data_IF_280902979443
#
_entry.id   IF_280902979443
#
_cell.length_a   1.000
_cell.length_b   1.000
_cell.length_c   1.000
_cell.angle_alpha   90.00
_cell.angle_beta   90.00
_cell.angle_gamma   90.00
#
_symmetry.space_group_name_H-M   'P 1'
#
loop_
_entity.id
_entity.type
_entity.pdbx_description
1 polymer ?
#
# COMPACT_ATOMS: atom_id res chain seq x y z
N UNK A 1 8.12 29.78 -14.05
CA UNK A 1 7.63 28.66 -13.59
C UNK A 1 8.65 28.48 -12.88
N UNK A 2 8.50 28.28 -11.17
CA UNK A 2 9.81 27.45 -10.19
C UNK A 2 10.45 26.45 -10.76
N UNK A 3 11.34 26.06 -10.68
CA UNK A 3 12.37 24.99 -10.79
C UNK A 3 11.33 23.49 -9.92
N UNK A 4 10.73 23.90 -8.90
CA UNK A 4 10.32 22.72 -8.15
C UNK A 4 9.15 22.67 -9.10
N UNK A 5 8.71 23.05 -9.64
CA UNK A 5 7.15 23.00 -10.60
C UNK A 5 7.41 21.69 -11.60
N UNK A 6 8.54 21.76 -12.22
CA UNK A 6 8.82 20.88 -13.13
C UNK A 6 9.54 19.55 -12.66
N UNK A 7 10.18 19.79 -11.62
CA UNK A 7 11.06 18.29 -10.53
C UNK A 7 9.72 17.22 -10.47
N UNK A 8 8.61 18.03 -9.98
CA UNK A 8 7.63 17.46 -9.33
C UNK A 8 6.57 16.02 -10.65
N UNK A 9 6.71 16.66 -11.74
CA UNK A 9 6.06 15.41 -13.07
C UNK A 9 7.27 15.15 -13.45
N UNK A 10 8.25 15.31 -13.57
CA UNK A 10 9.50 14.25 -13.66
C UNK A 10 9.61 13.43 -12.88
N UNK A 11 9.87 13.47 -11.64
CA UNK A 11 9.65 12.27 -10.88
C UNK A 11 8.52 11.56 -11.28
N UNK A 12 7.31 11.95 -11.27
CA UNK A 12 6.13 11.44 -10.95
C UNK A 12 5.90 10.70 -12.78
N UNK A 13 6.80 11.01 -13.74
CA UNK A 13 7.14 10.81 -14.73
C UNK A 13 8.39 9.19 -14.97
N UNK A 14 9.05 9.48 -13.90
CA UNK A 14 10.26 8.63 -13.55
C UNK A 14 9.58 6.96 -12.70
N UNK A 15 8.90 7.51 -11.93
CA UNK A 15 8.04 6.65 -11.03
C UNK A 15 7.30 5.80 -11.90
N UNK A 16 6.43 6.36 -12.70
CA UNK A 16 5.04 5.69 -13.96
C UNK A 16 6.24 4.42 -14.50
N UNK A 17 7.68 5.20 -15.21
CA UNK A 17 8.16 4.25 -16.20
C UNK A 17 8.95 3.17 -15.33
N UNK A 18 9.67 3.48 -14.06
CA UNK A 18 9.89 2.48 -13.58
C UNK A 18 8.77 1.08 -13.17
N UNK A 19 7.78 1.19 -12.93
CA UNK A 19 6.81 0.61 -13.15
C UNK A 19 5.97 -0.55 -13.97
N UNK A 20 7.09 -0.44 -15.46
CA UNK A 20 7.26 -1.16 -16.62
C UNK A 20 8.33 -1.78 -16.34
N UNK A 21 9.19 -1.80 -15.75
CA UNK A 21 10.01 -2.33 -15.95
C UNK A 21 10.23 -3.93 -14.81
N UNK A 22 10.84 -5.20 -15.43
CA UNK A 22 10.50 -6.34 -15.14
C UNK A 22 11.68 -6.08 -13.74
N UNK A 23 10.88 -6.73 -12.90
CA UNK A 23 11.35 -6.49 -10.95
C UNK A 23 11.63 -7.79 -10.94
N UNK A 24 12.73 -8.55 -10.72
CA UNK A 24 13.42 -9.87 -10.46
C UNK A 24 12.66 -9.75 -8.89
N UNK A 25 12.09 -11.32 -8.95
CA UNK A 25 10.96 -11.63 -7.65
C UNK A 25 12.04 -12.08 -6.20
N UNK A 26 11.59 -11.15 -5.41
CA UNK A 26 12.45 -11.10 -3.66
C UNK A 26 11.51 -11.54 -3.07
N UNK A 27 12.12 -12.53 -2.16
CA UNK A 27 11.96 -12.76 -0.57
C UNK A 27 11.18 -11.53 0.24
N UNK A 28 12.21 -10.71 0.06
CA UNK A 28 11.81 -9.37 0.80
C UNK A 28 10.33 -8.59 0.39
N UNK A 29 10.06 -8.76 -0.45
CA UNK A 29 8.90 -8.20 -1.42
C UNK A 29 7.46 -9.31 -1.00
N UNK A 30 7.62 -10.78 -1.11
CA UNK A 30 6.95 -11.43 -0.55
C UNK A 30 6.72 -11.70 0.78
N UNK A 31 7.51 -11.72 1.68
CA UNK A 31 7.95 -12.13 2.81
C UNK A 31 8.10 -11.19 3.74
N UNK A 32 9.12 -10.06 3.65
CA UNK A 32 9.36 -9.42 4.15
C UNK A 32 8.60 -7.97 4.23
N UNK A 33 7.75 -7.54 3.41
CA UNK A 33 6.81 -6.59 3.62
C UNK A 33 6.38 -6.60 4.40
N UNK A 34 4.99 -7.90 4.18
CA UNK A 34 4.41 -8.26 4.78
C UNK A 34 4.58 -8.12 6.07
N UNK A 35 5.55 -8.72 6.63
CA UNK A 35 6.29 -8.80 7.61
C UNK A 35 6.28 -7.29 8.63
N UNK A 36 7.36 -6.68 7.87
CA UNK A 36 7.46 -5.20 8.40
C UNK A 36 6.61 -4.11 8.58
N UNK A 37 5.19 -4.66 7.61
CA UNK A 37 4.39 -3.57 7.93
C UNK A 37 3.13 -4.15 9.00
N UNK A 38 3.14 -5.69 8.97
CA UNK A 38 2.21 -5.94 10.98
C UNK A 38 3.50 -5.70 11.88
N UNK A 39 4.47 -5.85 11.36
CA UNK A 39 5.86 -5.37 12.20
C UNK A 39 5.42 -3.63 13.13
N UNK A 40 5.31 -2.93 12.22
CA UNK A 40 4.90 -1.58 12.25
C UNK A 40 3.66 -1.10 12.77
N UNK A 41 2.82 -2.05 12.31
CA UNK A 41 1.21 -1.41 12.58
C UNK A 41 1.26 -1.60 14.40
N UNK A 42 1.87 -2.69 14.56
CA UNK A 42 1.81 -3.11 15.93
C UNK A 42 2.48 -2.32 16.99
N UNK A 43 3.72 -2.04 16.94
CA UNK A 43 4.69 -1.04 17.03
C UNK A 43 3.91 0.40 17.75
N UNK A 44 3.23 1.00 16.41
CA UNK A 44 2.61 2.44 16.05
C UNK A 44 1.19 1.90 16.79
N UNK A 45 0.33 0.92 17.09
CA UNK A 45 -0.62 0.96 17.45
C UNK A 45 -1.05 1.43 19.07
N UNK A 46 -2.01 2.09 18.74
CA UNK A 46 -2.63 2.74 20.17
C UNK A 46 -2.63 2.10 21.25
N UNK A 47 -2.60 2.62 22.47
CA UNK A 47 -3.04 1.57 24.07
C UNK A 47 -4.28 1.52 24.24
N UNK A 48 -5.11 2.51 23.11
CA UNK A 48 -6.78 2.19 23.53
C UNK A 48 -7.23 2.33 21.90
N UNK A 49 -8.11 1.09 21.78
CA UNK A 49 -8.99 1.34 20.79
C UNK A 49 -10.45 1.03 20.79
N UNK A 50 -11.17 2.09 20.62
CA UNK A 50 -12.58 2.63 19.90
C UNK A 50 -13.28 1.91 19.06
N UNK A 51 -14.55 1.55 19.48
CA UNK A 51 -14.84 0.77 18.40
C UNK A 51 -15.35 1.42 17.17
N UNK A 52 -15.17 3.08 16.86
CA UNK A 52 -14.85 3.79 15.95
C UNK A 52 -13.93 3.49 15.03
N UNK A 53 -12.24 3.41 16.14
CA UNK A 53 -11.45 3.50 14.77
C UNK A 53 -11.11 1.56 14.89
N UNK A 54 -11.89 0.67 15.70
CA UNK A 54 -11.68 -0.28 15.35
C UNK A 54 -12.41 -0.34 13.98
N UNK A 55 -13.50 -0.45 13.50
CA UNK A 55 -14.71 -0.25 12.36
C UNK A 55 -13.99 0.76 11.05
N UNK A 56 -13.27 1.60 11.72
CA UNK A 56 -11.91 2.11 10.06
C UNK A 56 -11.13 1.52 10.04
N UNK A 57 -10.59 0.34 11.18
CA UNK A 57 -9.39 -0.08 10.35
C UNK A 57 -9.44 -1.41 9.85
N UNK A 58 -11.19 -1.80 10.29
CA UNK A 58 -11.77 -2.83 9.07
C UNK A 58 -12.23 -2.61 8.13
N UNK A 59 -12.54 -1.79 8.06
CA UNK A 59 -12.92 -0.92 6.31
C UNK A 59 -11.91 -0.95 5.13
N UNK A 60 -10.76 0.01 5.79
CA UNK A 60 -9.68 0.20 5.14
C UNK A 60 -8.72 -1.41 5.11
N UNK A 61 -8.90 -2.13 5.94
CA UNK A 61 -8.23 -3.72 5.82
C UNK A 61 -8.57 -4.83 4.48
N UNK A 62 -9.98 -4.34 4.64
CA UNK A 62 -11.18 -4.85 3.57
C UNK A 62 -10.64 -4.05 2.15
N UNK A 63 -10.64 -2.78 2.21
CA UNK A 63 -10.23 -2.18 0.91
C UNK A 63 -8.85 -2.27 0.36
N UNK A 64 -7.89 -2.29 1.27
CA UNK A 64 -6.44 -3.01 1.10
C UNK A 64 -6.33 -4.40 0.56
N UNK A 65 -6.81 -5.37 1.03
CA UNK A 65 -7.19 -6.67 0.77
C UNK A 65 -7.43 -6.51 -0.77
N UNK A 66 -8.96 -6.20 -0.90
CA UNK A 66 -9.42 -6.21 -2.62
C UNK A 66 -8.16 -5.51 -3.64
N UNK A 67 -7.93 -4.31 -3.25
CA UNK A 67 -6.93 -3.62 -4.34
C UNK A 67 -5.84 -4.96 -4.15
N UNK A 68 -5.09 -5.51 -3.38
CA UNK A 68 -4.04 -6.21 -3.13
C UNK A 68 -4.30 -7.86 -4.20
N UNK A 69 -5.61 -8.03 -4.24
CA UNK A 69 -5.86 -9.56 -4.80
C UNK A 69 -5.93 -8.85 -6.24
N UNK A 70 -6.59 -7.79 -6.59
CA UNK A 70 -6.90 -7.30 -7.96
C UNK A 70 -4.91 -6.85 -8.23
N UNK A 71 -3.98 -6.36 -8.12
CA UNK A 71 -2.65 -5.76 -8.06
C UNK A 71 -2.22 -7.41 -8.75
N UNK A 72 -2.48 -8.59 -7.85
CA UNK A 72 -1.89 -9.46 -7.60
C UNK A 72 -2.32 -10.14 -9.57
N UNK A 73 -3.21 -10.24 -9.02
CA UNK A 73 -4.05 -10.73 -10.68
C UNK A 73 -3.87 -10.01 -11.99
N UNK A 74 -3.54 -8.87 -11.88
CA UNK A 74 -3.35 -8.35 -13.33
C UNK A 74 -1.33 -7.98 -13.41
N UNK A 75 -0.34 -8.57 -12.41
CA UNK A 75 0.76 -8.23 -12.52
C UNK A 75 1.37 -9.63 -13.29
N UNK A 76 2.23 -9.51 -14.14
CA UNK A 76 2.35 -10.81 -15.03
C UNK A 76 3.92 -11.56 -14.42
N UNK A 77 4.03 -12.36 -14.39
CA UNK A 77 5.27 -12.91 -13.48
C UNK A 77 6.32 -13.67 -15.40
N UNK A 78 7.00 -13.38 -15.77
CA UNK A 78 8.19 -13.32 -16.74
C UNK A 78 9.51 -13.70 -16.25
N UNK A 79 9.98 -14.49 -17.21
CA UNK A 79 11.40 -14.76 -16.99
C UNK A 79 12.12 -13.43 -17.91
N UNK A 80 13.35 -12.91 -17.29
CA UNK A 80 14.06 -12.14 -18.13
C UNK A 80 15.26 -12.44 -17.13
N UNK A 81 16.16 -12.68 -18.45
CA UNK A 81 17.92 -13.11 -17.75
C UNK A 81 17.89 -14.32 -17.51
N UNK A 82 17.11 -15.25 -17.59
CA UNK A 82 16.87 -16.54 -16.81
C UNK A 82 16.47 -16.48 -15.14
N UNK A 83 15.88 -14.87 -14.50
CA UNK A 83 15.46 -14.87 -13.57
C UNK A 83 14.06 -14.71 -13.77
N UNK A 84 13.22 -14.69 -12.25
CA UNK A 84 12.20 -15.02 -12.29
C UNK A 84 11.60 -13.50 -12.24
N UNK A 85 10.86 -12.68 -12.52
CA UNK A 85 10.61 -11.05 -12.85
C UNK A 85 8.84 -10.90 -12.64
N UNK A 86 8.54 -10.00 -12.29
CA UNK A 86 7.39 -9.22 -11.59
C UNK A 86 7.41 -8.21 -12.50
N UNK A 87 5.89 -8.05 -13.18
CA UNK A 87 5.86 -6.78 -14.30
C UNK A 87 4.29 -6.39 -14.03
N UNK A 88 3.99 -5.25 -13.13
CA UNK A 88 2.63 -4.69 -12.74
C UNK A 88 2.14 -3.51 -13.64
N UNK A 89 2.66 -3.07 -14.63
CA UNK A 89 2.63 -2.32 -15.12
C UNK A 89 1.87 -0.85 -14.90
N UNK A 90 0.80 -0.55 -15.85
CA UNK A 90 -0.45 0.59 -15.22
C UNK A 90 -1.05 0.35 -14.60
N UNK A 91 -1.44 -0.81 -14.54
CA UNK A 91 -2.75 -1.32 -13.84
C UNK A 91 -2.13 -1.25 -12.16
N UNK A 92 -0.68 -1.69 -12.03
CA UNK A 92 -0.15 -1.07 -10.55
C UNK A 92 -0.07 0.19 -9.85
N UNK A 93 -0.23 1.57 -10.95
CA UNK A 93 -0.33 2.75 -10.90
C UNK A 93 -1.37 2.63 -10.41
N UNK A 94 -2.56 2.48 -11.48
CA UNK A 94 -4.00 3.14 -11.40
C UNK A 94 -4.72 2.65 -9.87
N UNK A 95 -4.36 0.99 -9.51
CA UNK A 95 -4.52 0.22 -8.28
C UNK A 95 -3.97 1.00 -6.99
N UNK A 96 -2.92 1.43 -7.05
CA UNK A 96 -2.09 2.38 -6.46
C UNK A 96 -3.14 3.81 -6.29
N UNK A 97 -3.48 4.50 -6.77
CA UNK A 97 -3.93 5.79 -6.54
C UNK A 97 -5.62 5.63 -6.32
N UNK A 98 -6.81 3.98 -6.69
CA UNK A 98 -7.87 3.89 -6.36
C UNK A 98 -7.78 3.41 -4.82
N UNK A 99 -6.16 2.92 -3.94
CA UNK A 99 -6.10 2.45 -2.34
C UNK A 99 -5.93 4.03 -2.27
N UNK A 100 -5.47 4.50 -2.60
CA UNK A 100 -5.87 5.80 -1.43
C UNK A 100 -6.49 6.89 -1.71
N UNK A 101 -7.31 6.87 -3.02
CA UNK A 101 -8.49 7.80 -2.94
C UNK A 101 -9.65 6.59 -1.89
N UNK A 102 -9.74 5.31 -1.98
CA UNK A 102 -10.55 5.27 -0.74
C UNK A 102 -10.35 4.86 0.49
N UNK A 103 -8.91 5.15 0.43
CA UNK A 103 -8.52 5.45 1.57
C UNK A 103 -9.47 6.76 2.00
N UNK A 104 -8.70 7.82 1.38
CA UNK A 104 -9.58 8.96 2.08
C UNK A 104 -10.83 9.30 1.96
N UNK A 105 -11.66 8.78 1.43
CA UNK A 105 -13.05 8.93 1.70
C UNK A 105 -13.29 7.54 2.71
N UNK A 106 -12.54 6.33 3.32
CA UNK A 106 -13.50 5.73 4.48
C UNK A 106 -13.06 7.05 5.47
N UNK A 107 -11.94 7.32 5.61
CA UNK A 107 -11.01 8.56 6.67
C UNK A 107 -12.27 9.56 6.61
N UNK A 108 -12.75 10.32 5.68
CA UNK A 108 -13.72 11.06 5.97
C UNK A 108 -14.99 10.99 6.03
N UNK A 109 -15.23 9.60 5.72
CA UNK A 109 -16.46 9.13 6.23
C UNK A 109 -16.99 8.67 8.03
N UNK A 110 -15.80 8.32 8.48
CA UNK A 110 -15.36 8.43 9.89
C UNK A 110 -15.44 9.71 10.39
N UNK A 111 -14.06 10.68 9.68
CA UNK A 111 -14.15 11.81 10.96
C UNK A 111 -14.78 12.86 9.97
N UNK A 112 -15.98 12.77 9.38
CA UNK A 112 -16.86 13.51 8.76
C UNK A 112 -16.96 15.15 9.59
N UNK A 113 -17.65 15.12 10.94
CA UNK A 113 -17.69 16.17 11.55
C UNK A 113 -16.24 16.63 11.97
N UNK A 114 -15.37 16.06 11.81
CA UNK A 114 -14.05 16.67 12.20
C UNK A 114 -13.64 17.44 11.54
N UNK A 115 -14.04 17.23 10.02
CA UNK A 115 -13.39 17.20 8.48
C UNK A 115 -14.54 19.10 8.22
N UNK A 116 -16.00 18.91 8.70
CA UNK A 116 -16.43 19.55 8.28
C UNK A 116 -16.28 20.90 9.41
N UNK A 117 -15.47 20.81 10.45
CA UNK A 117 -15.83 21.27 11.54
C UNK A 117 -14.69 22.56 11.14
N UNK A 118 -13.28 21.80 10.70
CA UNK A 118 -12.22 22.41 10.58
C UNK A 118 -11.67 23.28 8.68
N UNK A 119 -13.41 23.01 8.16
CA UNK A 119 -13.67 23.57 6.99
C UNK A 119 -14.49 24.80 7.48
N UNK A 120 -14.96 24.93 8.95
CA UNK A 120 -15.98 26.00 9.26
C UNK A 120 -14.84 27.17 9.86
N UNK A 121 -13.72 26.19 10.89
CA UNK A 121 -12.98 27.17 11.43
C UNK A 121 -12.36 27.87 10.76
N UNK A 122 -11.19 27.19 9.57
CA UNK A 122 -10.82 28.13 8.14
C UNK A 122 -9.29 28.60 8.76
N UNK A 123 -8.34 29.24 7.74
CA UNK A 123 -7.58 29.67 7.93
C UNK A 123 -6.57 28.16 8.38
N UNK A 124 -5.69 29.16 9.42
CA UNK A 124 -4.33 28.06 10.33
C UNK A 124 -4.93 26.82 10.45
N UNK A 125 -5.87 27.10 11.62
CA UNK A 125 -6.86 26.32 12.50
C UNK A 125 -7.09 24.67 11.30
N UNK A 126 -7.48 24.80 10.39
CA UNK A 126 -7.71 23.67 9.04
C UNK A 126 -6.89 23.27 8.66
N UNK A 127 -5.61 23.89 8.70
CA UNK A 127 -4.46 23.00 8.18
C UNK A 127 -3.63 21.96 9.25
N UNK A 128 -3.99 22.62 10.72
CA UNK A 128 -3.35 21.90 11.69
C UNK A 128 -4.62 20.72 12.11
N UNK A 129 -5.60 20.86 11.71
CA UNK A 129 -6.62 19.84 12.13
C UNK A 129 -6.69 18.98 11.13
N UNK A 130 -6.75 19.11 9.87
CA UNK A 130 -6.54 18.28 8.90
C UNK A 130 -5.00 17.69 8.71
N UNK A 131 -3.96 18.10 9.53
CA UNK A 131 -2.67 17.63 9.54
C UNK A 131 -2.49 16.58 10.54
N UNK A 132 -3.39 17.14 11.82
CA UNK A 132 -3.35 16.32 12.71
C UNK A 132 -4.19 14.93 12.25
N UNK A 133 -5.80 15.30 12.38
CA UNK A 133 -6.38 13.80 11.25
C UNK A 133 -5.55 12.68 10.89
N UNK A 134 -4.68 13.53 9.94
CA UNK A 134 -3.85 12.71 8.76
C UNK A 134 -2.49 12.08 9.32
N UNK A 135 -1.55 12.83 10.43
CA UNK A 135 -0.40 12.52 11.27
C UNK A 135 -1.01 11.42 12.04
N UNK A 136 -1.70 11.78 13.27
CA UNK A 136 -2.07 11.08 14.33
C UNK A 136 -2.98 9.83 14.58
N UNK A 137 -3.61 9.80 13.53
CA UNK A 137 -4.67 8.34 13.13
C UNK A 137 -3.82 7.43 12.35
N UNK A 138 -2.27 8.14 11.08
CA UNK A 138 -1.88 7.48 10.32
C UNK A 138 -1.29 6.75 10.38
N UNK A 139 -0.09 6.49 11.26
CA UNK A 139 0.80 5.49 10.86
C UNK A 139 1.02 3.93 10.86
N UNK A 140 0.06 3.80 12.10
CA UNK A 140 -0.08 2.15 12.07
C UNK A 140 -1.62 2.09 11.47
N UNK A 141 -2.31 2.55 11.08
CA UNK A 141 -3.29 2.63 9.92
C UNK A 141 -2.89 2.26 8.66
N UNK A 142 -1.95 3.53 7.94
CA UNK A 142 -1.21 2.75 6.93
C UNK A 142 -0.60 1.47 6.71
N UNK A 143 0.68 1.08 7.99
CA UNK A 143 1.21 0.54 7.54
C UNK A 143 0.31 -0.82 8.14
N UNK A 144 -1.04 -1.28 8.19
CA UNK A 144 -1.84 -1.73 8.58
C UNK A 144 -2.88 -1.96 7.38
N UNK A 145 -2.68 -1.35 6.15
CA UNK A 145 -3.33 -1.17 5.00
C UNK A 145 -2.24 -1.75 4.43
N UNK A 146 -1.10 -1.43 4.16
CA UNK A 146 0.28 -1.81 3.20
C UNK A 146 0.69 -3.62 3.98
N UNK A 147 0.42 -3.95 4.77
CA UNK A 147 0.65 -4.93 5.48
C UNK A 147 -0.62 -6.11 4.63
N UNK A 148 -1.53 -5.50 4.86
CA UNK A 148 -3.04 -6.27 4.67
C UNK A 148 -3.33 -6.36 2.95
N UNK A 149 -2.56 -5.35 2.21
CA UNK A 149 -2.68 -5.55 0.80
C UNK A 149 -1.34 -6.23 0.28
N UNK A 150 -0.16 -6.18 0.76
CA UNK A 150 0.64 -7.27 0.54
C UNK A 150 0.70 -8.61 0.59
N UNK A 151 -0.21 -9.05 1.53
CA UNK A 151 -0.14 -9.91 2.13
C UNK A 151 -0.97 -11.07 1.22
N UNK A 152 -2.19 -10.27 0.81
CA UNK A 152 -3.05 -10.59 -0.08
C UNK A 152 -2.02 -10.59 -1.42
N UNK A 153 -1.57 -9.52 -2.19
CA UNK A 153 -1.39 -9.64 -2.95
C UNK A 153 0.25 -10.61 -3.08
N UNK A 154 0.86 -10.79 -2.34
CA UNK A 154 1.68 -11.95 -1.88
C UNK A 154 1.24 -13.34 -2.11
N UNK A 155 0.26 -13.48 -1.30
CA UNK A 155 -0.54 -15.09 -1.18
C UNK A 155 -1.68 -15.30 -2.51
N UNK A 156 -1.99 -14.03 -3.44
CA UNK A 156 -2.79 -14.60 -4.62
C UNK A 156 -1.86 -14.62 -5.64
N UNK A 157 -0.40 -14.02 -6.06
CA UNK A 157 0.74 -14.30 -6.66
C UNK A 157 1.14 -15.82 -6.29
N UNK A 158 1.71 -16.12 -5.38
CA UNK A 158 1.77 -17.72 -4.95
C UNK A 158 1.06 -18.55 -5.75
N UNK A 159 -0.37 -18.35 -5.01
CA UNK A 159 -1.30 -19.37 -5.81
C UNK A 159 -1.35 -19.32 -7.37
N UNK A 160 -1.50 -18.05 -7.82
CA UNK A 160 -1.91 -18.12 -8.82
C UNK A 160 -0.91 -18.19 -10.03
N UNK A 161 0.46 -18.08 -9.56
CA UNK A 161 1.87 -18.52 -10.50
C UNK A 161 2.74 -19.32 -9.66
N UNK A 162 2.52 -21.19 -10.45
CA UNK A 162 3.40 -22.02 -9.70
C UNK A 162 4.60 -21.70 -9.91
N UNK A 163 5.29 -20.90 -11.21
CA UNK A 163 6.58 -20.65 -11.33
C UNK A 163 7.61 -19.68 -9.90
N UNK A 164 6.65 -18.94 -9.14
CA UNK A 164 6.67 -18.34 -7.78
C UNK A 164 6.76 -19.63 -6.98
N UNK A 165 5.86 -20.07 -6.42
CA UNK A 165 5.78 -21.56 -5.84
C UNK A 165 7.39 -22.29 -6.14
N UNK A 166 7.76 -22.73 -7.24
CA UNK A 166 9.07 -23.44 -7.82
C UNK A 166 10.33 -22.67 -7.32
N UNK A 167 10.17 -21.30 -7.13
CA UNK A 167 11.23 -20.40 -6.89
C UNK A 167 11.75 -20.46 -5.44
N UNK A 168 10.32 -20.25 -4.64
CA UNK A 168 10.64 -20.24 -2.87
C UNK A 168 10.71 -21.40 -2.96
N UNK A 169 10.99 -23.11 -3.17
CA UNK A 169 10.94 -24.20 -3.09
C UNK A 169 12.59 -24.51 -3.29
N UNK A 170 13.37 -24.05 -4.39
CA UNK A 170 14.53 -24.10 -5.01
C UNK A 170 15.17 -23.50 -4.33
N UNK A 171 14.55 -21.94 -3.58
CA UNK A 171 15.53 -21.31 -2.82
C UNK A 171 15.84 -21.70 -0.74
N UNK A 172 15.10 -22.63 -0.66
CA UNK A 172 14.45 -22.86 0.12
C UNK A 172 15.74 -24.45 0.79
N UNK A 173 15.50 -25.55 -0.61
CA UNK A 173 16.46 -26.40 -0.72
C UNK A 173 17.40 -26.17 -0.74
N UNK A 174 18.17 -25.36 -1.25
CA UNK A 174 19.57 -24.42 -1.26
C UNK A 174 20.54 -24.04 -0.15
N UNK A 175 19.47 -23.76 1.11
CA UNK A 175 19.85 -23.23 2.07
C UNK A 175 19.91 -24.54 3.53
N UNK A 176 19.35 -25.68 2.86
CA UNK A 176 19.73 -26.74 3.74
C UNK A 176 20.93 -27.84 3.88
#
# INVERSE_FOLDING_TARGET
MDKVTLIIPLLIGILIFRQFIPKEVNRFDFIGLPILGLYKTYSSLPSTLNAEILAELICLLIWAAIIGIYQAKKTKVVYHYDKLSTVGGIHYIVLWIVMLIGRIIILFAFHYTDFMSAIQSGGEQFKNDIFYLVSQSGDWLIWSTIAASSILYSLTLYKDHPEIKEFFHTQIKQKE
#
